data_IF_968921609055
#
_entry.id   IF_968921609055
#
_cell.length_a   1.000
_cell.length_b   1.000
_cell.length_c   1.000
_cell.angle_alpha   90.00
_cell.angle_beta   90.00
_cell.angle_gamma   90.00
#
_symmetry.space_group_name_H-M   'P 1'
#
loop_
_entity.id
_entity.type
_entity.pdbx_description
1 polymer ?
#
# COMPACT_ATOMS: atom_id res chain seq x y z
N UNK A 1 -16.89 -16.70 -61.13
CA UNK A 1 -18.52 -16.07 -61.78
C UNK A 1 -19.32 -15.78 -60.68
N UNK A 2 -20.03 -14.48 -60.31
CA UNK A 2 -19.67 -13.12 -60.94
C UNK A 2 -19.53 -12.34 -59.32
N UNK A 3 -18.73 -11.38 -59.63
CA UNK A 3 -18.33 -10.20 -58.74
C UNK A 3 -19.59 -9.23 -59.43
N UNK A 4 -19.92 -8.25 -58.56
CA UNK A 4 -19.87 -6.84 -59.11
C UNK A 4 -19.85 -5.85 -57.98
N UNK A 5 -18.69 -4.62 -58.38
CA UNK A 5 -19.22 -3.53 -58.33
C UNK A 5 -17.81 -2.52 -57.94
N UNK A 6 -16.94 -1.49 -58.18
CA UNK A 6 -17.72 -0.28 -59.00
C UNK A 6 -16.57 0.45 -59.93
N UNK A 7 -16.24 1.50 -60.46
CA UNK A 7 -16.35 2.47 -61.18
C UNK A 7 -14.88 3.10 -60.96
N UNK A 8 -14.12 3.61 -62.14
CA UNK A 8 -13.63 5.05 -62.50
C UNK A 8 -13.38 5.98 -61.10
N UNK A 9 -11.81 6.89 -61.04
CA UNK A 9 -10.55 6.98 -61.56
C UNK A 9 -10.41 8.35 -62.12
N UNK A 10 -9.93 9.71 -61.56
CA UNK A 10 -8.84 10.24 -61.77
C UNK A 10 -8.64 11.82 -61.35
N UNK A 11 -7.30 11.68 -60.34
CA UNK A 11 -6.23 12.29 -60.94
C UNK A 11 -5.94 13.80 -61.33
N UNK A 12 -4.69 13.91 -60.75
CA UNK A 12 -4.13 15.34 -60.81
C UNK A 12 -3.78 16.09 -60.05
N UNK A 13 -2.31 17.11 -59.75
CA UNK A 13 -1.39 16.78 -59.91
C UNK A 13 -0.74 18.10 -59.08
N UNK A 14 0.27 18.22 -58.61
CA UNK A 14 1.25 18.90 -57.72
C UNK A 14 1.70 20.41 -58.61
N UNK A 15 1.68 21.32 -58.48
CA UNK A 15 2.87 22.40 -58.76
C UNK A 15 3.16 23.55 -57.96
N UNK A 16 4.67 24.15 -58.15
CA UNK A 16 5.49 25.16 -56.83
C UNK A 16 5.33 26.16 -57.69
N UNK A 17 5.68 27.56 -56.83
CA UNK A 17 6.35 28.57 -57.09
C UNK A 17 5.17 30.05 -57.68
N UNK A 18 5.02 31.10 -57.22
CA UNK A 18 5.93 32.40 -56.77
C UNK A 18 5.73 33.26 -56.11
N UNK A 19 6.56 34.03 -55.72
CA UNK A 19 6.14 35.49 -54.89
C UNK A 19 5.60 36.59 -55.78
N UNK A 20 4.71 37.18 -55.22
CA UNK A 20 4.81 38.33 -54.82
C UNK A 20 3.42 40.04 -54.95
N UNK A 21 3.72 40.23 -53.94
CA UNK A 21 2.91 41.74 -53.91
C UNK A 21 1.69 42.06 -54.17
N UNK A 22 0.83 42.50 -52.93
CA UNK A 22 0.56 44.09 -52.99
C UNK A 22 -0.06 44.01 -51.41
N UNK A 23 0.79 45.57 -50.64
CA UNK A 23 0.25 45.96 -49.39
C UNK A 23 -0.85 46.57 -49.51
N UNK A 24 -1.35 46.42 -48.51
CA UNK A 24 -2.41 47.59 -48.16
C UNK A 24 -2.77 47.94 -46.41
N UNK A 25 -2.58 48.52 -45.95
CA UNK A 25 -2.45 49.01 -44.35
C UNK A 25 -4.03 48.89 -44.02
N UNK A 26 -3.94 48.39 -42.78
CA UNK A 26 -5.08 48.59 -41.77
C UNK A 26 -5.00 48.20 -40.40
N UNK A 27 -5.36 48.53 -39.16
CA UNK A 27 -5.09 47.48 -38.40
C UNK A 27 -6.83 46.85 -37.25
N UNK A 28 -6.92 46.04 -37.53
CA UNK A 28 -8.25 45.38 -36.48
C UNK A 28 -7.77 43.78 -36.22
N UNK A 29 -7.95 44.14 -34.85
CA UNK A 29 -7.76 43.19 -34.08
C UNK A 29 -7.30 41.81 -34.59
N UNK A 30 -6.35 41.19 -33.67
CA UNK A 30 -5.83 40.15 -33.33
C UNK A 30 -5.93 39.69 -31.35
N UNK A 31 -6.72 39.24 -31.31
CA UNK A 31 -6.69 38.86 -29.83
C UNK A 31 -7.62 37.63 -29.60
N UNK A 32 -7.51 36.73 -30.26
CA UNK A 32 -7.67 35.20 -29.92
C UNK A 32 -6.59 34.59 -29.78
N UNK A 33 -5.73 34.78 -30.09
CA UNK A 33 -4.60 33.62 -30.20
C UNK A 33 -3.91 33.51 -29.19
N UNK A 34 -3.98 34.46 -27.86
CA UNK A 34 -3.00 34.20 -26.39
C UNK A 34 -3.48 33.56 -24.86
N UNK A 35 -4.89 33.43 -25.50
CA UNK A 35 -5.77 33.01 -24.19
C UNK A 35 -5.45 30.86 -24.56
N UNK A 36 -5.17 30.94 -25.82
CA UNK A 36 -5.35 29.35 -26.01
C UNK A 36 -3.81 28.76 -25.30
N UNK A 37 -2.47 29.30 -25.54
CA UNK A 37 -1.61 29.29 -25.55
C UNK A 37 -0.99 29.14 -23.88
N UNK A 38 -1.53 30.41 -23.37
CA UNK A 38 -1.97 30.08 -21.96
C UNK A 38 -2.22 28.95 -20.73
N UNK A 39 -3.53 28.47 -21.28
CA UNK A 39 -3.81 27.59 -20.76
C UNK A 39 -3.66 26.58 -21.29
N UNK A 40 -3.01 25.81 -21.92
CA UNK A 40 -2.07 24.80 -22.54
C UNK A 40 -0.55 24.98 -21.58
N UNK A 41 0.07 26.31 -21.56
CA UNK A 41 1.36 25.99 -20.81
C UNK A 41 0.86 25.71 -18.75
N UNK A 42 -0.28 26.76 -18.98
CA UNK A 42 -0.77 26.34 -17.07
C UNK A 42 -1.17 24.67 -16.95
N UNK A 43 -1.66 24.28 -17.90
CA UNK A 43 -1.93 23.00 -17.76
C UNK A 43 -0.80 21.86 -17.42
N UNK A 44 -0.01 22.14 -18.64
CA UNK A 44 1.56 21.66 -18.60
C UNK A 44 2.36 22.03 -17.41
N UNK A 45 2.28 22.83 -16.90
CA UNK A 45 3.48 23.78 -15.56
C UNK A 45 2.26 22.55 -14.47
N UNK A 46 0.84 22.65 -14.27
CA UNK A 46 0.10 21.88 -13.68
C UNK A 46 0.59 20.17 -13.32
N UNK A 47 0.58 19.56 -14.48
CA UNK A 47 0.70 18.06 -14.67
C UNK A 47 2.23 18.05 -14.43
N UNK A 48 3.22 19.05 -14.29
CA UNK A 48 4.69 18.67 -13.94
C UNK A 48 4.70 18.74 -12.26
N UNK A 49 3.88 19.55 -11.93
CA UNK A 49 3.61 19.88 -10.13
C UNK A 49 3.12 18.82 -9.70
N UNK A 50 2.17 18.14 -10.21
CA UNK A 50 1.22 17.22 -9.94
C UNK A 50 2.13 15.89 -9.80
N UNK A 51 2.97 15.68 -10.91
CA UNK A 51 4.29 14.62 -11.26
C UNK A 51 5.31 14.55 -9.81
N UNK A 52 6.01 15.83 -9.84
CA UNK A 52 6.65 16.33 -8.53
C UNK A 52 6.37 15.94 -7.14
N UNK A 53 5.03 16.22 -7.17
CA UNK A 53 4.13 15.65 -6.08
C UNK A 53 3.77 14.29 -5.48
N UNK A 54 3.80 13.75 -6.73
CA UNK A 54 3.90 12.16 -7.07
C UNK A 54 5.11 11.64 -6.17
N UNK A 55 6.02 12.00 -7.22
CA UNK A 55 7.54 11.34 -6.58
C UNK A 55 7.94 11.55 -5.10
N UNK A 56 7.42 12.69 -4.54
CA UNK A 56 7.95 13.29 -3.56
C UNK A 56 6.69 12.13 -2.65
N UNK A 57 5.64 12.03 -2.68
CA UNK A 57 5.07 11.03 -1.59
C UNK A 57 5.47 9.19 -2.38
N UNK A 58 5.83 8.84 -3.22
CA UNK A 58 6.35 7.77 -3.68
C UNK A 58 7.49 7.36 -2.95
N UNK A 59 8.97 8.82 -2.94
CA UNK A 59 9.61 8.41 -2.16
C UNK A 59 9.33 8.28 -0.66
N UNK A 60 8.45 8.94 -0.25
CA UNK A 60 7.99 8.53 1.63
C UNK A 60 7.65 7.39 1.93
N UNK A 61 6.51 6.68 0.79
CA UNK A 61 6.11 5.37 1.33
C UNK A 61 7.25 4.37 1.41
N UNK A 62 8.38 4.51 0.50
CA UNK A 62 9.43 3.33 0.86
C UNK A 62 10.46 3.88 1.96
N UNK A 63 10.22 5.00 2.16
CA UNK A 63 11.84 5.36 3.52
C UNK A 63 10.12 4.70 4.68
N UNK A 64 9.39 4.46 4.72
CA UNK A 64 8.87 3.99 6.11
C UNK A 64 8.38 2.74 6.11
N UNK A 65 9.19 2.08 5.20
CA UNK A 65 9.48 0.38 5.14
C UNK A 65 10.83 -0.26 5.43
N UNK A 66 11.60 1.02 5.12
CA UNK A 66 13.42 0.79 5.59
C UNK A 66 13.69 0.41 7.18
N UNK A 67 13.15 1.74 7.89
CA UNK A 67 13.47 1.76 9.05
C UNK A 67 13.36 0.41 10.32
N UNK A 68 12.47 -0.34 10.25
CA UNK A 68 11.78 -1.42 11.08
C UNK A 68 12.29 -2.61 11.40
N UNK A 69 13.24 -2.99 9.77
CA UNK A 69 13.55 -4.32 10.12
C UNK A 69 14.86 -4.72 10.84
N UNK A 70 15.61 -4.23 11.63
CA UNK A 70 16.79 -4.30 12.36
C UNK A 70 16.71 -4.45 14.16
N UNK A 71 15.33 -3.91 14.31
CA UNK A 71 14.72 -3.75 16.03
C UNK A 71 13.53 -4.91 16.61
N UNK A 72 14.17 -5.70 16.29
CA UNK A 72 13.38 -6.75 17.69
C UNK A 72 14.58 -8.14 17.74
N UNK A 73 15.12 -7.59 18.55
CA UNK A 73 15.54 -9.04 19.68
C UNK A 73 17.05 -7.87 20.58
N UNK A 74 16.20 -7.23 21.34
CA UNK A 74 16.96 -6.91 22.82
C UNK A 74 16.06 -6.03 23.48
N UNK A 75 15.29 -6.61 24.29
CA UNK A 75 14.68 -5.81 25.72
C UNK A 75 13.99 -6.93 26.85
N UNK A 76 15.12 -7.77 27.65
CA UNK A 76 14.82 -8.09 28.55
C UNK A 76 15.95 -7.68 29.43
N UNK A 77 15.46 -6.76 30.56
CA UNK A 77 15.97 -6.43 31.90
C UNK A 77 15.42 -5.31 32.38
N UNK A 78 14.83 -5.35 33.70
CA UNK A 78 14.20 -4.78 34.58
C UNK A 78 13.04 -3.52 34.55
N UNK A 79 12.65 -3.91 35.73
CA UNK A 79 11.60 -3.96 36.54
C UNK A 79 11.71 -2.74 37.62
N UNK A 80 11.17 -1.87 37.76
CA UNK A 80 10.43 -1.38 39.07
C UNK A 80 10.01 0.13 39.08
N UNK A 81 8.77 -0.39 39.41
CA UNK A 81 7.35 0.74 40.19
C UNK A 81 7.56 2.38 39.70
N UNK A 82 6.15 2.02 39.28
CA UNK A 82 5.09 2.80 40.31
C UNK A 82 3.58 2.94 39.96
N UNK A 83 3.34 2.95 40.58
CA UNK A 83 1.66 3.47 40.74
C UNK A 83 0.82 4.31 40.02
N UNK A 84 -0.05 4.42 39.62
CA UNK A 84 -1.11 5.11 39.18
C UNK A 84 -2.44 4.75 38.60
N UNK A 85 -3.24 4.02 39.11
CA UNK A 85 -4.58 3.48 38.41
C UNK A 85 -5.94 4.41 38.90
N UNK A 86 -6.91 4.71 37.74
CA UNK A 86 -8.12 4.92 37.83
C UNK A 86 -8.37 6.87 37.83
N UNK A 87 -9.15 7.28 36.46
CA UNK A 87 -10.58 8.02 36.53
C UNK A 87 -10.57 8.78 35.28
N UNK A 88 -10.97 7.90 34.69
CA UNK A 88 -11.64 8.75 33.63
C UNK A 88 -12.78 7.90 32.63
N UNK A 89 -13.97 7.68 33.35
CA UNK A 89 -15.38 7.13 32.96
C UNK A 89 -16.81 7.44 33.41
N UNK A 90 -16.69 8.89 33.89
CA UNK A 90 -18.18 9.16 34.03
C UNK A 90 -17.82 10.82 34.05
N UNK A 91 -18.84 11.17 32.97
CA UNK A 91 -19.68 12.59 32.71
C UNK A 91 -20.31 12.45 31.46
N UNK A 92 -21.21 11.79 31.36
CA UNK A 92 -21.89 11.36 30.12
C UNK A 92 -23.92 11.84 30.43
N UNK A 93 -24.28 12.39 30.96
CA UNK A 93 -25.70 12.92 31.88
C UNK A 93 -25.30 14.34 32.79
N UNK A 94 -25.89 15.26 32.20
CA UNK A 94 -26.19 16.47 32.71
C UNK A 94 -26.29 17.38 31.28
N UNK A 95 -27.43 18.03 30.80
CA UNK A 95 -27.60 19.00 30.23
C UNK A 95 -27.89 20.16 31.44
N UNK A 96 -27.05 21.15 31.07
CA UNK A 96 -27.34 22.78 32.00
C UNK A 96 -26.95 23.77 31.10
N UNK A 97 -27.95 24.27 30.47
CA UNK A 97 -28.01 25.87 29.81
C UNK A 97 -27.32 26.71 30.89
N UNK A 98 -26.48 27.02 30.92
CA UNK A 98 -25.72 28.53 31.22
C UNK A 98 -23.80 28.35 30.52
N UNK A 99 -23.88 29.12 29.71
CA UNK A 99 -22.43 29.72 29.13
C UNK A 99 -21.74 29.93 29.90
N UNK A 100 -20.05 29.06 30.09
CA UNK A 100 -19.37 29.26 30.74
C UNK A 100 -18.33 29.72 29.71
N UNK A 101 -17.47 30.44 29.51
CA UNK A 101 -16.50 31.34 28.42
C UNK A 101 -15.25 30.68 28.79
N UNK A 102 -15.01 29.59 29.04
CA UNK A 102 -13.76 28.76 29.95
C UNK A 102 -12.87 27.90 29.29
N UNK A 103 -13.69 27.12 28.67
CA UNK A 103 -12.84 25.85 27.88
C UNK A 103 -12.47 25.90 26.46
N UNK A 104 -12.61 27.27 25.64
CA UNK A 104 -12.28 27.40 24.27
C UNK A 104 -10.88 27.92 24.31
N UNK A 105 -10.40 27.89 25.32
CA UNK A 105 -8.85 28.34 25.13
C UNK A 105 -7.20 27.55 25.49
N UNK A 106 -7.30 26.81 24.24
CA UNK A 106 -6.11 26.87 23.90
C UNK A 106 -6.04 25.49 22.47
N UNK A 107 -6.98 25.60 21.90
CA UNK A 107 -6.87 24.90 20.63
C UNK A 107 -6.02 25.62 19.61
N UNK A 108 -4.80 25.02 19.56
CA UNK A 108 -3.76 25.73 18.76
C UNK A 108 -4.03 25.89 17.73
N UNK A 109 -3.61 27.28 16.65
CA UNK A 109 -3.97 27.56 15.34
C UNK A 109 -4.08 26.27 14.26
N UNK A 110 -2.78 25.61 14.36
CA UNK A 110 -2.87 24.31 13.93
C UNK A 110 -4.27 23.61 13.82
N UNK A 111 -4.31 23.42 15.13
CA UNK A 111 -6.01 22.31 15.18
C UNK A 111 -6.94 22.58 14.87
N UNK A 112 -6.56 23.67 14.69
CA UNK A 112 -8.05 24.47 14.67
C UNK A 112 -7.79 24.72 12.79
N UNK A 113 -7.29 24.95 11.90
CA UNK A 113 -7.14 24.69 10.72
C UNK A 113 -7.53 22.95 10.38
N UNK A 114 -6.71 22.00 11.10
CA UNK A 114 -6.65 20.85 11.08
C UNK A 114 -8.56 20.04 10.90
N UNK A 115 -9.18 20.78 12.27
CA UNK A 115 -10.31 20.45 12.13
C UNK A 115 -11.37 21.54 10.69
N UNK A 116 -11.08 22.45 10.58
CA UNK A 116 -11.74 23.03 9.50
C UNK A 116 -11.54 22.31 8.07
N UNK A 117 -10.17 21.56 7.64
CA UNK A 117 -10.51 20.98 6.62
C UNK A 117 -11.20 19.73 6.62
N UNK A 118 -10.90 18.72 7.86
CA UNK A 118 -12.01 17.57 8.02
C UNK A 118 -13.16 18.28 7.79
N UNK A 119 -13.71 19.44 8.31
CA UNK A 119 -15.38 19.68 8.07
C UNK A 119 -15.65 19.98 6.45
N UNK A 120 -14.22 20.36 5.47
CA UNK A 120 -14.72 20.78 4.14
C UNK A 120 -14.08 19.30 3.51
N UNK A 121 -13.83 18.29 3.76
CA UNK A 121 -13.90 17.22 3.29
C UNK A 121 -15.32 16.77 2.73
N UNK A 122 -16.52 17.08 3.51
CA UNK A 122 -17.89 17.00 2.94
C UNK A 122 -18.52 18.36 1.83
N UNK A 123 -17.45 18.88 1.63
CA UNK A 123 -18.33 19.87 0.48
C UNK A 123 -17.43 19.38 -1.19
N UNK A 124 -17.92 19.48 -2.01
CA UNK A 124 -17.36 18.58 -3.09
C UNK A 124 -16.10 19.20 -3.75
N UNK A 125 -16.91 20.64 -3.38
CA UNK A 125 -15.72 21.83 -4.29
C UNK A 125 -14.48 22.25 -3.45
N UNK A 126 -14.31 21.76 -1.88
CA UNK A 126 -13.21 22.03 -1.33
C UNK A 126 -12.07 20.92 -1.13
N UNK A 127 -12.86 19.50 -0.98
CA UNK A 127 -12.25 18.47 -1.02
C UNK A 127 -11.12 18.53 -1.28
N UNK A 128 -10.80 18.95 -2.31
CA UNK A 128 -9.63 18.22 -3.06
C UNK A 128 -8.33 19.43 -2.29
N UNK A 129 -8.72 19.99 -2.36
CA UNK A 129 -7.84 21.17 -1.24
C UNK A 129 -7.78 20.32 -0.19
N UNK A 130 -8.67 20.23 0.67
CA UNK A 130 -8.49 19.79 2.04
C UNK A 130 -7.85 18.31 1.96
N UNK A 131 -8.10 17.58 1.36
CA UNK A 131 -7.31 16.14 1.01
C UNK A 131 -5.55 16.29 0.90
N UNK A 132 -5.53 17.55 0.41
CA UNK A 132 -3.49 17.77 0.07
C UNK A 132 -3.22 18.22 1.14
N UNK A 133 -3.81 18.62 2.01
CA UNK A 133 -3.33 19.31 3.50
C UNK A 133 -3.50 18.93 4.45
N UNK A 134 -4.77 18.01 4.16
CA UNK A 134 -4.40 16.56 5.21
C UNK A 134 -3.63 15.47 5.34
N UNK A 135 -3.34 15.05 3.53
CA UNK A 135 -2.27 14.35 3.67
C UNK A 135 -0.99 14.69 3.65
N UNK A 136 -0.65 16.00 3.88
CA UNK A 136 0.43 16.29 4.40
C UNK A 136 0.79 16.11 5.45
N UNK A 137 -0.74 16.44 6.38
CA UNK A 137 -0.34 16.96 7.93
C UNK A 137 -0.19 15.28 8.78
N UNK A 138 -1.07 14.36 8.62
CA UNK A 138 -0.96 13.03 8.80
C UNK A 138 0.03 12.40 9.78
N UNK A 139 0.95 12.95 9.46
CA UNK A 139 2.38 12.56 10.74
C UNK A 139 2.68 13.43 11.54
N UNK A 140 2.29 15.29 11.44
CA UNK A 140 2.39 15.68 12.90
C UNK A 140 1.24 15.83 13.53
N UNK A 141 0.19 15.08 13.79
CA UNK A 141 -1.21 15.25 13.90
C UNK A 141 -1.82 13.41 14.44
N UNK A 142 -0.92 13.00 15.93
CA UNK A 142 -1.51 11.53 15.93
C UNK A 142 -2.53 11.02 15.97
N UNK A 143 -3.90 12.28 16.45
CA UNK A 143 -5.19 12.36 16.63
C UNK A 143 -5.87 12.23 15.27
N UNK A 144 -5.16 12.27 13.85
CA UNK A 144 -6.00 12.46 12.67
C UNK A 144 -6.81 11.37 12.94
N UNK A 145 -6.11 10.14 12.72
CA UNK A 145 -6.90 8.85 12.99
C UNK A 145 -8.50 9.01 13.61
N UNK A 146 -8.53 8.98 15.05
CA UNK A 146 -9.83 9.46 15.51
C UNK A 146 -11.13 10.13 14.75
N UNK A 147 -10.02 11.50 14.83
CA UNK A 147 -10.55 12.67 14.38
C UNK A 147 -11.27 12.41 12.53
N UNK A 148 -10.54 12.13 11.85
CA UNK A 148 -11.30 11.65 10.37
C UNK A 148 -12.69 10.34 10.94
N UNK A 149 -12.08 9.02 11.70
CA UNK A 149 -12.85 8.21 11.83
C UNK A 149 -14.63 8.61 12.37
N UNK A 150 -13.90 9.51 13.79
CA UNK A 150 -15.65 9.70 14.27
C UNK A 150 -16.03 10.91 13.63
N UNK A 151 -15.73 12.02 12.83
CA UNK A 151 -15.76 12.67 12.16
C UNK A 151 -16.79 12.65 11.70
N UNK A 152 -18.87 13.30 11.49
CA UNK A 152 -19.59 12.40 10.66
C UNK A 152 -19.38 13.03 9.43
N UNK A 153 -19.92 11.90 8.36
CA UNK A 153 -19.42 12.20 6.48
C UNK A 153 -18.30 12.03 6.38
N UNK A 154 -16.53 11.74 7.07
CA UNK A 154 -15.78 11.81 6.91
C UNK A 154 -15.08 10.39 5.86
N UNK A 155 -15.53 9.32 6.74
CA UNK A 155 -14.96 8.47 5.95
C UNK A 155 -16.03 7.93 4.65
N UNK A 156 -17.24 8.28 4.77
CA UNK A 156 -17.96 8.37 3.32
C UNK A 156 -17.55 9.40 2.39
N UNK A 157 -17.54 10.23 2.65
CA UNK A 157 -16.31 11.31 1.63
C UNK A 157 -15.25 10.84 0.68
N UNK A 158 -14.60 9.71 1.98
CA UNK A 158 -12.96 9.57 1.54
C UNK A 158 -13.45 8.36 0.66
N UNK A 159 -14.50 7.44 0.80
CA UNK A 159 -14.80 6.26 0.39
C UNK A 159 -15.36 6.71 -1.03
N UNK A 160 -16.28 7.90 -1.64
CA UNK A 160 -16.27 8.21 -2.34
C UNK A 160 -15.48 8.56 -3.30
N UNK A 161 -14.28 9.31 -3.12
CA UNK A 161 -13.23 9.56 -4.01
C UNK A 161 -12.33 8.23 -4.11
N UNK A 162 -12.68 6.99 -3.74
CA UNK A 162 -12.39 5.69 -3.94
C UNK A 162 -13.16 5.04 -5.36
N UNK A 163 -14.66 5.25 -5.16
CA UNK A 163 -15.53 4.77 -5.93
C UNK A 163 -15.67 6.00 -7.46
N UNK A 164 -15.34 6.58 -7.37
CA UNK A 164 -15.49 7.92 -8.25
C UNK A 164 -14.20 7.69 -9.47
N UNK A 165 -13.35 6.90 -9.15
CA UNK A 165 -12.23 6.18 -9.98
C UNK A 165 -12.48 5.00 -10.32
N UNK A 166 -13.31 4.18 -10.22
CA UNK A 166 -13.74 2.90 -10.42
C UNK A 166 -14.17 3.32 -12.07
N UNK A 167 -14.82 3.67 -12.72
CA UNK A 167 -15.02 4.24 -14.07
C UNK A 167 -13.50 4.23 -14.92
N UNK A 168 -12.94 4.81 -14.42
CA UNK A 168 -11.42 5.33 -14.78
C UNK A 168 -10.46 4.27 -14.89
N UNK A 169 -10.58 2.76 -14.59
CA UNK A 169 -9.74 1.60 -14.06
C UNK A 169 -10.04 1.27 -15.23
N UNK A 170 -11.06 0.69 -16.15
CA UNK A 170 -11.19 0.05 -17.35
C UNK A 170 -12.39 0.62 -18.10
N UNK A 171 -11.84 0.96 -19.60
CA UNK A 171 -10.70 1.24 -20.35
C UNK A 171 -9.71 1.97 -18.93
N UNK A 172 -8.13 1.93 -19.18
CA UNK A 172 -7.40 2.71 -18.64
C UNK A 172 -7.51 4.00 -18.84
N UNK A 173 -7.79 4.89 -18.61
CA UNK A 173 -8.43 6.38 -18.75
C UNK A 173 -7.90 6.96 -17.21
N UNK A 174 -7.45 6.60 -16.21
CA UNK A 174 -6.99 7.47 -15.14
C UNK A 174 -5.59 8.28 -15.53
N UNK A 175 -6.02 9.81 -15.20
CA UNK A 175 -5.27 10.82 -15.06
C UNK A 175 -4.58 10.99 -14.31
N UNK A 176 -3.14 11.98 -14.34
CA UNK A 176 -2.04 12.09 -13.05
C UNK A 176 -2.83 12.99 -12.38
N UNK A 177 -4.17 14.09 -12.38
CA UNK A 177 -4.26 14.48 -11.21
C UNK A 177 -5.18 13.65 -10.75
N UNK A 178 -6.44 12.82 -11.33
CA UNK A 178 -7.28 11.76 -10.53
C UNK A 178 -6.55 11.12 -10.15
N UNK A 179 -5.39 10.74 -10.05
CA UNK A 179 -4.46 9.45 -9.58
C UNK A 179 -4.07 10.45 -8.17
N UNK A 180 -3.72 11.56 -8.22
CA UNK A 180 -2.96 12.05 -7.42
C UNK A 180 -3.92 12.71 -5.86
N UNK A 181 -5.51 12.91 -6.47
CA UNK A 181 -6.83 13.16 -5.54
C UNK A 181 -6.93 12.08 -5.03
N UNK A 182 -7.36 10.87 -5.53
CA UNK A 182 -7.76 9.92 -4.97
C UNK A 182 -6.27 9.56 -3.42
N UNK A 183 -5.05 9.65 -4.45
CA UNK A 183 -4.14 8.94 -3.42
C UNK A 183 -4.00 9.84 -1.98
N UNK A 184 -4.15 11.05 -2.35
CA UNK A 184 -4.40 11.74 -0.73
C UNK A 184 -5.39 11.01 0.26
N UNK A 185 -6.84 10.67 -0.41
CA UNK A 185 -7.72 9.81 -0.04
C UNK A 185 -7.35 8.76 0.81
N UNK A 186 -6.31 7.95 -0.02
CA UNK A 186 -5.56 6.77 0.50
C UNK A 186 -4.67 6.98 1.47
N UNK A 187 -4.02 8.31 1.41
CA UNK A 187 -2.81 8.76 2.44
C UNK A 187 -3.75 8.54 3.73
N UNK A 188 -4.84 8.92 3.96
CA UNK A 188 -5.58 9.72 5.30
C UNK A 188 -6.51 8.39 5.55
N UNK A 189 -6.74 7.43 4.62
CA UNK A 189 -7.02 5.77 5.20
C UNK A 189 -5.98 5.04 5.36
N UNK A 190 -4.96 4.99 4.95
CA UNK A 190 -3.48 4.73 5.62
C UNK A 190 -3.30 5.53 7.00
N UNK A 191 -3.79 6.56 7.55
CA UNK A 191 -3.91 7.28 8.89
C UNK A 191 -4.65 6.38 9.49
N UNK A 192 -5.43 6.30 9.53
CA UNK A 192 -6.64 5.34 10.05
C UNK A 192 -6.58 4.07 9.96
N UNK A 193 -6.23 3.23 9.13
CA UNK A 193 -5.55 1.44 8.95
C UNK A 193 -4.15 1.46 10.28
N UNK A 194 -3.44 2.72 10.45
CA UNK A 194 -2.03 2.48 11.28
C UNK A 194 -2.52 2.87 12.60
N UNK A 195 -3.65 3.35 13.11
CA UNK A 195 -3.89 3.78 14.47
C UNK A 195 -4.50 2.71 15.02
N UNK A 196 -4.46 2.65 16.69
CA UNK A 196 -4.34 1.24 16.94
C UNK A 196 -6.55 1.08 17.41
N UNK A 197 -6.90 2.37 17.84
CA UNK A 197 -8.23 2.29 17.77
C UNK A 197 -8.85 2.09 16.68
N UNK A 198 -8.83 2.74 16.32
CA UNK A 198 -9.66 2.66 14.44
C UNK A 198 -8.94 2.22 13.88
N UNK A 199 -7.98 0.67 13.65
CA UNK A 199 -7.78 -0.47 12.89
C UNK A 199 -8.51 -1.21 12.85
N UNK A 200 -9.06 -1.54 13.86
CA UNK A 200 -9.74 -2.50 14.20
C UNK A 200 -11.62 -2.17 13.16
N UNK A 201 -12.21 -0.94 13.64
CA UNK A 201 -13.01 -0.38 13.29
C UNK A 201 -13.25 -0.06 11.68
N UNK A 202 -11.73 -0.16 10.65
CA UNK A 202 -11.38 0.00 9.55
C UNK A 202 -11.40 -1.52 8.68
N UNK A 203 -11.05 -2.10 9.82
CA UNK A 203 -11.10 -3.85 9.27
C UNK A 203 -12.40 -4.35 9.17
N UNK A 204 -13.51 -4.27 10.29
CA UNK A 204 -14.69 -4.78 10.51
C UNK A 204 -15.66 -4.12 9.18
N UNK A 205 -15.45 -2.92 9.07
CA UNK A 205 -16.41 -2.21 8.03
C UNK A 205 -15.58 -2.70 6.73
N UNK A 206 -15.06 -3.23 6.56
CA UNK A 206 -14.58 -4.02 4.71
C UNK A 206 -13.61 -3.08 4.29
N UNK A 207 -13.52 -2.23 4.47
CA UNK A 207 -12.59 -1.32 3.89
C UNK A 207 -11.82 -1.44 2.95
N UNK A 208 -10.76 -2.16 3.30
CA UNK A 208 -9.46 -2.92 2.32
C UNK A 208 -10.08 -3.25 1.19
N UNK A 209 -11.56 -3.62 0.86
CA UNK A 209 -12.22 -4.90 -0.27
C UNK A 209 -12.39 -3.11 -1.26
N UNK A 210 -12.04 -2.26 -1.25
CA UNK A 210 -12.59 -1.24 -1.90
C UNK A 210 -11.31 -1.05 -2.57
N UNK A 211 -9.86 -1.38 -1.98
CA UNK A 211 -8.68 -1.09 -2.88
C UNK A 211 -8.35 -1.95 -3.87
N UNK A 212 -9.42 -3.09 -3.79
CA UNK A 212 -8.47 -4.57 -4.46
C UNK A 212 -9.12 -4.59 -5.72
N UNK A 213 -10.20 -3.59 -6.38
CA UNK A 213 -10.13 -3.01 -7.95
C UNK A 213 -8.96 -2.24 -8.25
N UNK A 214 -8.23 -1.41 -7.54
CA UNK A 214 -6.98 -0.69 -7.91
C UNK A 214 -5.85 -1.99 -8.16
N UNK A 215 -5.49 -2.57 -7.10
CA UNK A 215 -4.46 -3.80 -7.22
C UNK A 215 -4.67 -5.01 -8.24
N UNK A 216 -6.16 -4.59 -8.72
CA UNK A 216 -6.25 -5.71 -9.77
C UNK A 216 -5.70 -5.08 -11.34
N UNK A 217 -5.68 -3.62 -10.99
CA UNK A 217 -4.93 -3.30 -12.62
C UNK A 217 -4.05 -3.32 -13.31
N UNK A 218 -3.73 -3.48 -14.42
CA UNK A 218 -2.11 -3.75 -15.33
C UNK A 218 -1.34 -3.10 -15.95
N UNK A 219 -2.54 -2.21 -16.15
CA UNK A 219 -1.73 -0.84 -16.62
C UNK A 219 -0.37 -0.14 -15.79
N UNK A 220 0.96 -0.26 -17.00
CA UNK A 220 2.15 0.28 -16.10
C UNK A 220 2.65 1.89 -16.34
N UNK A 221 1.21 2.66 -16.66
CA UNK A 221 1.87 3.85 -16.50
C UNK A 221 2.04 4.59 -15.23
N UNK A 222 2.37 5.54 -15.02
CA UNK A 222 2.98 6.11 -14.05
C UNK A 222 1.43 6.73 -12.48
N UNK A 223 0.38 7.15 -13.35
CA UNK A 223 -0.86 7.11 -12.77
C UNK A 223 -1.23 5.69 -11.89
N UNK A 224 -1.49 4.33 -12.65
CA UNK A 224 -1.53 3.79 -12.49
C UNK A 224 -0.79 2.52 -11.24
N UNK A 225 0.60 2.80 -11.66
CA UNK A 225 1.70 2.72 -10.69
C UNK A 225 1.63 3.45 -9.11
N UNK A 226 1.28 4.79 -9.28
CA UNK A 226 1.05 5.33 -8.01
C UNK A 226 -0.01 4.76 -6.99
N UNK A 227 -1.20 4.73 -7.98
CA UNK A 227 -2.27 4.00 -7.08
C UNK A 227 -2.25 2.83 -6.62
N UNK A 228 -1.99 2.04 -7.18
CA UNK A 228 -1.24 0.34 -6.70
C UNK A 228 -0.38 0.69 -5.35
N UNK A 229 0.96 1.55 -5.79
CA UNK A 229 1.65 1.16 -4.26
C UNK A 229 0.89 2.29 -3.35
N UNK A 230 0.30 3.12 -3.44
CA UNK A 230 -0.43 3.59 -2.36
C UNK A 230 -1.60 3.05 -1.59
N UNK A 231 -1.96 2.16 -2.62
CA UNK A 231 -3.09 1.28 -2.00
C UNK A 231 -2.43 -0.08 -1.25
N UNK A 232 -1.30 -0.24 -1.72
CA UNK A 232 -0.24 -1.41 -0.87
C UNK A 232 0.08 -0.25 0.10
N UNK A 233 0.11 0.47 0.14
CA UNK A 233 0.41 1.05 1.59
C UNK A 233 -0.18 1.07 2.82
N UNK A 234 -2.00 1.17 2.48
CA UNK A 234 -3.06 1.46 3.35
C UNK A 234 -2.92 -0.08 4.07
N UNK A 235 -2.63 -1.41 3.02
CA UNK A 235 -2.48 -2.69 3.19
C UNK A 235 -1.72 -3.32 4.25
N UNK A 236 -0.18 -2.70 3.48
CA UNK A 236 0.47 -2.64 4.88
C UNK A 236 0.89 -1.86 6.05
N UNK A 237 0.03 -1.15 6.00
CA UNK A 237 -0.10 -0.53 7.54
C UNK A 237 -1.07 -1.57 8.19
N UNK A 238 -1.87 -1.87 7.70
CA UNK A 238 -2.89 -3.06 8.85
C UNK A 238 -2.08 -4.08 8.85
N UNK A 239 -0.67 -4.95 8.53
CA UNK A 239 -0.40 -6.06 8.62
C UNK A 239 0.93 -5.24 9.28
N UNK A 240 1.70 -4.23 9.26
CA UNK A 240 2.44 -3.30 10.29
C UNK A 240 2.45 -3.50 11.40
N UNK A 241 1.35 -2.99 12.08
CA UNK A 241 0.98 -2.27 13.89
C UNK A 241 0.16 -3.51 13.92
N UNK A 242 -0.34 -4.78 13.92
CA UNK A 242 -0.83 -5.55 14.86
C UNK A 242 0.50 -6.04 15.81
N UNK A 243 -0.27 -6.03 17.00
CA UNK A 243 -0.04 -6.85 18.54
C UNK A 243 0.39 -7.97 17.88
N UNK A 244 1.53 -8.82 18.53
CA UNK A 244 1.62 -9.84 17.33
C UNK A 244 1.40 -11.44 18.98
N UNK A 245 0.58 -10.56 19.55
CA UNK A 245 -0.05 -11.15 20.91
C UNK A 245 -0.62 -9.92 21.65
N UNK A 246 -2.26 -9.82 21.28
CA UNK A 246 -2.97 -9.59 22.32
C UNK A 246 -3.84 -10.57 22.98
N UNK A 247 -3.55 -11.32 23.89
CA UNK A 247 -3.67 -12.07 25.14
C UNK A 247 -5.04 -11.31 25.34
N UNK A 248 -6.02 -11.94 24.83
CA UNK A 248 -7.13 -11.28 25.05
C UNK A 248 -7.76 -11.06 26.13
N UNK A 249 -8.03 -10.01 26.95
CA UNK A 249 -8.38 -9.80 28.02
C UNK A 249 -9.82 -9.60 28.18
N UNK A 250 -10.43 -10.69 28.76
CA UNK A 250 -11.61 -10.66 28.73
C UNK A 250 -12.20 -9.58 29.48
N UNK A 251 -13.24 -8.65 29.78
CA UNK A 251 -13.90 -7.81 30.31
C UNK A 251 -13.88 -7.81 31.93
N UNK A 252 -13.27 -9.09 32.31
CA UNK A 252 -13.45 -9.47 33.98
C UNK A 252 -11.84 -9.26 34.78
N UNK A 253 -10.64 -8.82 33.97
CA UNK A 253 -9.41 -9.20 34.16
C UNK A 253 -9.05 -9.91 34.66
N UNK A 254 -9.32 -11.11 34.25
CA UNK A 254 -9.12 -12.83 34.87
C UNK A 254 -7.94 -13.14 33.70
N UNK A 255 -6.70 -13.38 34.33
CA UNK A 255 -6.16 -14.61 32.84
C UNK A 255 -6.77 -15.36 31.94
N UNK A 256 -6.53 -15.54 31.17
CA UNK A 256 -7.76 -16.75 30.78
C UNK A 256 -6.67 -18.14 30.94
N UNK A 257 -7.78 -19.20 30.88
CA UNK A 257 -7.48 -20.31 30.91
C UNK A 257 -6.11 -20.73 30.18
N UNK A 258 -5.46 -21.32 30.01
CA UNK A 258 -4.19 -22.36 29.58
C UNK A 258 -4.69 -23.55 28.37
N UNK A 259 -6.13 -22.62 27.39
CA UNK A 259 -6.86 -23.82 26.13
C UNK A 259 -7.22 -23.15 25.22
N UNK A 260 -6.65 -22.94 24.23
CA UNK A 260 -6.80 -22.59 22.74
C UNK A 260 -7.13 -21.57 22.86
N UNK A 261 -6.08 -20.42 22.59
CA UNK A 261 -5.60 -19.01 22.25
C UNK A 261 -5.48 -19.36 20.51
N UNK A 262 -5.90 -19.32 19.77
CA UNK A 262 -6.12 -18.97 18.26
C UNK A 262 -5.34 -17.93 18.29
N UNK A 263 -4.21 -18.33 17.87
CA UNK A 263 -2.95 -16.86 17.70
C UNK A 263 -3.17 -16.70 16.30
N UNK A 264 -4.25 -16.28 15.77
CA UNK A 264 -4.51 -15.84 14.50
C UNK A 264 -4.78 -14.47 14.73
N UNK A 265 -3.84 -13.45 13.92
CA UNK A 265 -4.21 -12.31 13.70
C UNK A 265 -5.41 -11.97 12.50
N UNK A 266 -6.31 -11.01 13.76
CA UNK A 266 -7.68 -10.73 12.67
C UNK A 266 -7.60 -10.25 11.30
N UNK A 267 -6.40 -9.68 11.42
CA UNK A 267 -6.23 -9.04 9.73
C UNK A 267 -5.65 -9.88 8.96
N UNK A 268 -4.96 -10.86 9.57
CA UNK A 268 -4.22 -12.21 8.38
C UNK A 268 -5.42 -12.59 7.90
N UNK A 269 -6.58 -13.64 8.98
CA UNK A 269 -7.92 -13.97 8.89
C UNK A 269 -8.41 -13.12 7.65
N UNK A 270 -8.89 -11.71 7.90
CA UNK A 270 -9.67 -11.38 6.93
C UNK A 270 -8.83 -11.06 5.29
N UNK A 271 -7.48 -10.44 5.48
CA UNK A 271 -6.47 -11.11 4.44
C UNK A 271 -6.23 -12.39 3.44
N UNK A 272 -6.78 -13.65 4.20
CA UNK A 272 -7.03 -14.97 3.50
C UNK A 272 -8.22 -15.20 2.88
N UNK A 273 -8.99 -14.56 4.07
CA UNK A 273 -10.32 -14.52 3.19
C UNK A 273 -10.90 -14.36 1.98
N UNK A 274 -10.43 -12.48 2.18
CA UNK A 274 -10.20 -11.80 1.14
C UNK A 274 -9.57 -12.10 -0.47
N UNK A 275 -8.49 -12.80 -0.47
CA UNK A 275 -7.51 -13.27 -1.83
C UNK A 275 -6.54 -12.18 -1.60
N UNK A 276 -6.00 -11.63 -1.16
CA UNK A 276 -5.08 -10.84 -1.11
C UNK A 276 -3.17 -11.21 -1.32
N UNK A 277 -3.55 -12.70 -1.60
CA UNK A 277 -2.61 -13.53 -1.22
C UNK A 277 -2.05 -13.23 -3.44
N UNK A 278 -2.91 -13.45 -4.37
CA UNK A 278 -2.99 -13.37 -5.62
C UNK A 278 -2.59 -12.48 -6.15
N UNK A 279 -3.17 -11.14 -5.34
CA UNK A 279 -2.73 -9.45 -5.73
C UNK A 279 -1.63 -8.94 -5.83
N UNK A 280 -1.28 -9.83 -4.92
CA UNK A 280 -0.02 -9.20 -4.10
C UNK A 280 1.10 -10.33 -4.68
N UNK A 281 1.10 -11.23 -5.52
CA UNK A 281 1.61 -12.41 -5.99
C UNK A 281 1.95 -12.08 -7.28
N UNK A 282 0.80 -10.75 -8.29
CA UNK A 282 0.76 -10.37 -9.43
C UNK A 282 1.64 -9.25 -9.34
N UNK A 283 1.75 -8.23 -8.60
CA UNK A 283 2.32 -7.17 -8.10
C UNK A 283 4.40 -7.42 -7.72
N UNK A 284 4.31 -8.49 -7.44
CA UNK A 284 5.81 -9.16 -6.91
C UNK A 284 5.96 -9.35 -8.09
N UNK A 285 5.50 -9.77 -9.76
CA UNK A 285 5.94 -10.70 -10.48
C UNK A 285 5.99 -9.49 -11.77
N UNK A 286 5.44 -8.30 -11.81
CA UNK A 286 5.36 -7.45 -12.96
C UNK A 286 5.27 -5.97 -12.49
N UNK A 287 5.03 -5.41 -11.19
CA UNK A 287 4.69 -4.20 -10.82
C UNK A 287 6.24 -3.58 -10.57
N UNK A 288 6.23 -2.26 -10.40
CA UNK A 288 7.67 -1.04 -10.17
C UNK A 288 8.53 -1.96 -8.70
N UNK A 289 9.52 -1.82 -8.34
CA UNK A 289 10.17 -1.95 -7.66
C UNK A 289 9.74 -1.71 -6.43
N UNK A 290 9.50 -0.84 -6.25
CA UNK A 290 8.12 0.02 -4.75
C UNK A 290 7.54 -0.85 -4.46
N UNK A 291 6.70 -1.12 -5.83
CA UNK A 291 5.16 -1.67 -5.29
C UNK A 291 5.47 -2.95 -5.14
N UNK A 292 6.82 -3.62 -5.61
CA UNK A 292 7.28 -5.31 -5.24
C UNK A 292 7.64 -4.98 -3.73
N UNK A 293 8.59 -4.66 -3.39
CA UNK A 293 8.78 -4.22 -1.67
C UNK A 293 8.04 -4.42 -1.15
N UNK A 294 6.75 -3.30 -1.37
CA UNK A 294 5.33 -3.21 -0.22
C UNK A 294 4.62 -4.45 -0.34
N UNK A 295 4.44 -4.91 -1.96
CA UNK A 295 4.24 -6.58 -1.74
C UNK A 295 4.09 -7.62 -1.12
N UNK A 296 5.59 -7.66 -1.60
CA UNK A 296 6.76 -8.95 -0.68
C UNK A 296 6.56 -8.62 0.90
N UNK A 297 6.42 -7.65 1.17
CA UNK A 297 6.54 -7.30 2.88
C UNK A 297 5.14 -7.34 3.41
N UNK A 298 4.02 -7.38 2.56
CA UNK A 298 2.46 -8.01 3.02
C UNK A 298 2.89 -9.27 3.25
N UNK A 299 3.09 -10.05 2.12
CA UNK A 299 3.33 -11.90 2.08
C UNK A 299 4.34 -12.10 2.90
N UNK A 300 5.07 -11.89 3.04
CA UNK A 300 6.01 -11.79 3.93
C UNK A 300 5.42 -11.76 5.91
N UNK A 301 4.37 -10.99 6.02
CA UNK A 301 3.60 -10.36 7.52
C UNK A 301 2.60 -11.72 7.54
N UNK A 302 2.46 -11.87 6.28
CA UNK A 302 1.23 -12.98 6.33
C UNK A 302 2.16 -14.28 6.37
N UNK A 303 3.29 -14.64 5.88
CA UNK A 303 3.43 -15.81 6.57
C UNK A 303 4.30 -16.29 7.44
N UNK A 304 4.38 -14.57 8.29
CA UNK A 304 5.59 -15.14 9.85
C UNK A 304 4.17 -14.97 10.93
N UNK A 305 2.96 -15.17 9.94
CA UNK A 305 1.90 -15.61 11.19
C UNK A 305 1.53 -17.42 10.68
N UNK A 306 1.00 -17.83 11.94
CA UNK A 306 0.69 -19.32 11.95
C UNK A 306 -0.46 -19.90 10.90
N UNK A 307 -0.88 -19.22 10.88
CA UNK A 307 -2.13 -19.13 9.88
C UNK A 307 -1.96 -19.15 8.58
N UNK A 308 -1.28 -17.93 8.72
CA UNK A 308 -0.93 -17.36 6.92
C UNK A 308 -0.11 -18.65 6.67
N UNK A 309 1.06 -18.58 7.51
CA UNK A 309 1.87 -19.97 6.82
C UNK A 309 1.57 -21.31 7.18
N UNK A 310 0.08 -21.46 7.45
CA UNK A 310 -0.55 -23.13 7.18
C UNK A 310 -1.10 -22.84 6.15
N UNK A 311 -1.62 -21.73 5.98
CA UNK A 311 -2.84 -21.34 4.76
C UNK A 311 -1.82 -21.21 3.37
N UNK A 312 -1.05 -21.19 2.95
CA UNK A 312 0.24 -20.78 1.94
C UNK A 312 0.43 -22.74 1.43
N UNK A 313 0.92 -22.91 2.95
CA UNK A 313 1.55 -24.79 2.63
C UNK A 313 0.10 -25.73 2.83
N UNK A 314 -1.16 -25.07 2.77
CA UNK A 314 -2.00 -26.09 2.94
C UNK A 314 -1.92 -27.07 1.46
N UNK A 315 -1.75 -26.74 0.09
CA UNK A 315 -2.15 -27.15 -0.50
C UNK A 315 -1.03 -27.23 -1.74
N UNK A 316 -0.82 -27.70 -2.94
CA UNK A 316 0.64 -27.94 -3.45
C UNK A 316 0.56 -26.63 -4.16
N UNK A 317 -0.35 -25.99 -4.71
CA UNK A 317 -0.50 -25.08 -5.80
C UNK A 317 -0.67 -23.70 -5.11
N UNK A 318 -1.04 -23.75 -3.80
CA UNK A 318 -0.66 -22.13 -3.25
C UNK A 318 0.87 -22.14 -2.57
N UNK A 319 1.36 -23.30 -2.23
CA UNK A 319 2.87 -23.35 -2.09
C UNK A 319 3.77 -22.76 -3.14
N UNK A 320 3.52 -23.76 -4.79
CA UNK A 320 4.04 -23.61 -5.55
C UNK A 320 3.58 -21.81 -6.49
N UNK A 321 2.38 -21.88 -6.52
CA UNK A 321 2.35 -20.13 -6.60
C UNK A 321 3.23 -19.13 -6.29
N UNK A 322 3.82 -19.38 -5.03
CA UNK A 322 4.17 -18.45 -3.96
C UNK A 322 5.54 -18.30 -4.67
N UNK A 323 5.95 -19.56 -4.13
CA UNK A 323 7.68 -20.50 -5.02
C UNK A 323 8.31 -19.91 -5.93
N UNK A 324 7.33 -20.13 -7.00
CA UNK A 324 7.43 -19.57 -8.21
C UNK A 324 8.07 -18.17 -8.52
N UNK A 325 6.92 -17.37 -7.63
CA UNK A 325 7.41 -15.78 -7.80
C UNK A 325 8.19 -15.87 -7.02
N UNK A 326 8.62 -16.08 -5.89
CA UNK A 326 9.77 -15.58 -4.92
C UNK A 326 11.14 -16.32 -5.64
N UNK A 327 10.95 -17.28 -6.67
CA UNK A 327 11.96 -18.01 -7.59
C UNK A 327 12.32 -16.83 -8.63
N UNK A 328 11.42 -16.45 -9.07
CA UNK A 328 11.54 -15.49 -10.28
C UNK A 328 12.18 -14.14 -9.77
N UNK A 329 11.74 -13.65 -8.44
CA UNK A 329 12.33 -12.69 -7.45
C UNK A 329 13.85 -12.84 -7.53
N UNK A 330 14.27 -13.93 -6.97
CA UNK A 330 15.46 -14.25 -7.01
C UNK A 330 16.44 -13.87 -8.53
N UNK A 331 16.06 -14.53 -9.50
CA UNK A 331 16.72 -14.42 -10.87
C UNK A 331 16.93 -13.03 -11.51
N UNK A 332 16.11 -12.08 -10.79
CA UNK A 332 15.88 -10.64 -11.27
C UNK A 332 16.84 -9.88 -10.44
N UNK A 333 17.00 -10.39 -9.16
CA UNK A 333 17.86 -9.81 -7.92
C UNK A 333 19.04 -10.10 -8.15
N UNK A 334 19.83 -11.08 -9.40
CA UNK A 334 20.96 -11.08 -9.65
C UNK A 334 21.39 -10.17 -10.37
N UNK A 335 20.98 -9.56 -11.35
CA UNK A 335 20.79 -8.24 -12.14
C UNK A 335 20.70 -7.19 -11.60
N UNK A 336 19.61 -6.84 -10.71
CA UNK A 336 19.60 -5.49 -9.68
C UNK A 336 20.55 -5.10 -8.49
N UNK A 337 20.78 -6.31 -7.73
CA UNK A 337 21.06 -6.14 -6.70
C UNK A 337 20.49 -5.47 -5.40
N UNK A 338 18.83 -5.16 -5.65
CA UNK A 338 18.61 -4.83 -4.54
C UNK A 338 17.74 -5.16 -3.26
N UNK A 339 19.10 -4.51 -2.19
CA UNK A 339 19.65 -5.39 -1.09
C UNK A 339 17.87 -5.83 -0.55
N UNK A 340 16.69 -4.24 -0.41
CA UNK A 340 16.24 -4.44 0.46
C UNK A 340 14.72 -5.88 -0.22
N UNK A 341 14.60 -6.11 -1.35
CA UNK A 341 13.82 -7.07 -1.72
C UNK A 341 14.89 -8.41 -1.84
N UNK A 342 15.86 -8.48 -1.78
CA UNK A 342 16.55 -9.85 -1.04
C UNK A 342 16.39 -10.06 -0.02
N UNK A 343 16.22 -9.30 1.09
CA UNK A 343 16.16 -9.53 2.63
C UNK A 343 15.29 -9.80 2.71
N UNK A 344 13.42 -9.14 1.85
CA UNK A 344 12.07 -9.94 2.26
C UNK A 344 12.26 -11.58 1.72
N UNK A 345 13.10 -11.21 0.53
CA UNK A 345 12.72 -12.84 -0.26
C UNK A 345 13.00 -13.91 0.75
N UNK A 346 14.92 -13.66 1.48
CA UNK A 346 15.10 -14.50 1.95
C UNK A 346 14.08 -14.90 3.26
N UNK A 347 13.72 -13.66 3.91
CA UNK A 347 13.00 -14.38 5.18
C UNK A 347 11.55 -14.60 4.57
N UNK A 348 11.01 -14.93 3.54
CA UNK A 348 9.82 -15.62 2.89
C UNK A 348 9.87 -16.78 2.77
N UNK A 349 11.49 -16.79 2.21
CA UNK A 349 11.91 -18.95 1.75
C UNK A 349 12.16 -19.14 3.98
N UNK A 350 12.88 -18.56 3.97
CA UNK A 350 13.03 -19.15 6.24
C UNK A 350 11.70 -19.63 6.51
N UNK A 351 11.15 -18.27 6.46
CA UNK A 351 9.66 -18.40 6.91
C UNK A 351 8.96 -20.15 6.78
N UNK A 352 9.06 -20.14 5.22
CA UNK A 352 8.49 -21.24 4.44
C UNK A 352 8.98 -22.38 4.98
N UNK A 353 10.26 -22.72 4.88
CA UNK A 353 10.87 -23.77 5.88
C UNK A 353 10.59 -24.03 7.15
N UNK A 354 10.01 -23.40 7.79
CA UNK A 354 9.37 -23.51 9.18
C UNK A 354 8.39 -24.85 8.80
N UNK A 355 7.61 -25.34 7.61
CA UNK A 355 6.66 -26.46 7.33
C UNK A 355 7.47 -27.10 6.81
N UNK A 356 7.17 -28.26 7.38
CA UNK A 356 7.77 -30.09 6.91
C UNK A 356 7.38 -30.09 5.88
N UNK A 357 6.58 -29.88 4.63
CA UNK A 357 6.18 -30.05 3.28
C UNK A 357 6.79 -29.35 2.85
N UNK A 358 6.53 -27.88 3.10
CA UNK A 358 7.63 -26.84 1.65
C UNK A 358 8.75 -27.32 2.60
N UNK A 359 9.46 -27.52 3.23
CA UNK A 359 11.31 -27.65 3.80
C UNK A 359 11.63 -28.93 3.04
N UNK A 360 10.45 -30.09 2.54
CA UNK A 360 10.94 -30.96 1.70
C UNK A 360 11.02 -30.06 0.44
N UNK A 361 10.00 -29.46 -0.33
CA UNK A 361 10.12 -28.90 -1.62
C UNK A 361 11.30 -28.10 -1.96
N UNK A 362 11.55 -27.09 -1.07
CA UNK A 362 12.52 -26.01 -0.89
C UNK A 362 14.08 -27.03 -1.07
N UNK A 363 14.06 -27.95 -0.32
CA UNK A 363 15.34 -28.72 -0.53
C UNK A 363 15.80 -28.81 -2.14
N UNK A 364 14.25 -29.15 -3.17
CA UNK A 364 14.49 -29.41 -4.12
C UNK A 364 14.38 -28.12 -5.24
N UNK A 365 13.75 -27.29 -5.17
CA UNK A 365 13.20 -26.12 -6.00
C UNK A 365 13.99 -24.90 -5.56
N UNK A 366 14.93 -24.07 -4.08
CA UNK A 366 15.46 -23.41 -4.14
C UNK A 366 16.18 -22.77 -5.27
N UNK A 367 15.83 -21.49 -5.51
CA UNK A 367 16.91 -21.40 -6.42
C UNK A 367 18.59 -21.04 -5.96
N UNK A 368 19.53 -21.83 -6.74
CA UNK A 368 20.91 -21.61 -7.46
C UNK A 368 21.42 -20.19 -6.61
N UNK A 369 21.24 -19.25 -6.69
CA UNK A 369 21.65 -17.94 -6.51
C UNK A 369 21.87 -17.65 -4.53
N UNK A 370 20.54 -18.37 -4.01
CA UNK A 370 20.47 -18.64 -2.31
C UNK A 370 21.42 -19.19 -2.22
N UNK A 371 21.98 -20.36 -2.68
CA UNK A 371 22.75 -21.38 -2.18
C UNK A 371 24.24 -21.47 -2.58
N UNK A 372 24.39 -20.64 -3.86
CA UNK A 372 26.23 -20.20 -3.73
C UNK A 372 26.36 -18.92 -3.48
N UNK A 373 27.81 -17.92 -3.74
CA UNK A 373 27.89 -16.99 -3.40
C UNK A 373 27.63 -16.16 -3.73
N UNK A 374 26.64 -15.86 -4.90
CA UNK A 374 25.89 -14.72 -5.54
C UNK A 374 25.59 -13.45 -4.87
N UNK A 375 24.76 -13.83 -3.87
CA UNK A 375 24.82 -12.71 -3.03
C UNK A 375 25.76 -12.19 -1.96
N UNK A 376 26.88 -12.48 -1.96
CA UNK A 376 27.78 -12.57 -0.80
C UNK A 376 28.30 -11.28 -0.66
N UNK A 377 28.15 -10.50 -1.70
CA UNK A 377 29.07 -8.89 -2.10
C UNK A 377 28.15 -8.22 -1.46
N UNK A 378 26.65 -8.67 -1.89
CA UNK A 378 25.13 -7.70 -1.83
C UNK A 378 24.90 -7.97 -0.42
N UNK A 379 25.39 -8.58 0.12
CA UNK A 379 24.90 -9.21 1.85
C UNK A 379 26.10 -9.10 2.68
N UNK A 380 26.85 -7.96 2.49
CA UNK A 380 28.31 -8.21 2.97
C UNK A 380 28.24 -7.32 4.27
N UNK A 381 27.52 -6.06 4.80
CA UNK A 381 27.29 -5.36 5.09
C UNK A 381 25.44 -5.28 5.99
N UNK A 382 24.98 -6.65 5.29
CA UNK A 382 23.59 -7.10 6.13
C UNK A 382 23.53 -8.24 7.08
N UNK A 383 24.07 -8.50 8.38
CA UNK A 383 24.56 -9.14 8.86
C UNK A 383 23.31 -10.20 9.42
N UNK A 384 22.49 -9.45 9.38
CA UNK A 384 20.81 -9.88 9.81
C UNK A 384 20.45 -11.04 8.73
N UNK A 385 20.11 -10.61 7.35
CA UNK A 385 19.83 -11.19 5.98
C UNK A 385 20.70 -12.21 5.83
N UNK A 386 22.35 -11.95 6.34
CA UNK A 386 22.98 -13.45 5.82
C UNK A 386 22.68 -13.86 6.92
N UNK A 387 22.40 -14.08 8.39
CA UNK A 387 22.32 -15.16 9.56
C UNK A 387 20.96 -15.85 8.82
N UNK A 388 19.52 -15.24 8.61
CA UNK A 388 18.73 -15.49 7.68
C UNK A 388 18.93 -16.70 7.25
N UNK A 389 19.62 -15.99 6.00
CA UNK A 389 20.14 -17.26 4.97
C UNK A 389 20.78 -18.61 4.97
N UNK A 390 21.78 -18.75 6.17
CA UNK A 390 22.52 -19.39 6.89
C UNK A 390 21.68 -20.62 7.46
N UNK A 391 20.72 -20.10 8.41
CA UNK A 391 19.63 -20.52 9.06
C UNK A 391 18.68 -21.77 7.51
N UNK A 392 18.05 -20.45 6.77
CA UNK A 392 17.52 -21.67 5.95
C UNK A 392 18.29 -22.43 5.80
N UNK A 393 19.37 -22.54 4.96
CA UNK A 393 20.32 -23.53 4.35
C UNK A 393 20.45 -24.34 5.13
N UNK A 394 20.59 -24.46 6.69
CA UNK A 394 20.64 -25.05 7.69
C UNK A 394 19.22 -26.25 7.78
N UNK A 395 18.20 -25.90 7.26
CA UNK A 395 17.05 -26.03 7.90
C UNK A 395 16.85 -26.84 6.70
N UNK A 396 17.25 -26.99 5.45
CA UNK A 396 17.30 -27.49 4.40
C UNK A 396 18.32 -28.53 4.22
N UNK A 397 19.77 -28.43 4.81
CA UNK A 397 20.95 -29.48 5.25
C UNK A 397 19.99 -31.01 6.06
N UNK A 398 19.59 -30.75 6.97
CA UNK A 398 18.92 -31.77 7.90
C UNK A 398 18.14 -32.31 7.55
N UNK A 399 18.66 -33.75 6.76
CA UNK A 399 17.91 -34.78 6.76
C UNK A 399 17.22 -35.96 8.00
N UNK A 400 16.64 -35.08 8.76
CA UNK A 400 15.97 -35.94 9.97
C UNK A 400 15.03 -36.47 9.23
N UNK A 401 14.73 -38.20 9.23
CA UNK A 401 13.92 -38.76 8.71
C UNK A 401 12.70 -38.53 8.97
N UNK A 402 11.59 -37.53 8.40
CA UNK A 402 10.33 -37.46 8.95
C UNK A 402 9.33 -38.73 8.39
N UNK A 403 10.09 -39.86 9.31
CA UNK A 403 8.96 -40.93 9.19
C UNK A 403 7.43 -41.09 9.46
N UNK A 404 6.60 -39.99 8.98
CA UNK A 404 4.98 -39.79 9.17
C UNK A 404 4.40 -39.33 8.81
N UNK A 405 3.58 -40.15 7.66
CA UNK A 405 2.32 -40.19 6.66
C UNK A 405 2.35 -38.99 6.09
N UNK A 406 3.16 -38.56 5.08
CA UNK A 406 2.76 -38.65 3.30
C UNK A 406 1.46 -38.91 2.65
N UNK A 407 0.13 -39.20 2.93
CA UNK A 407 -0.64 -39.38 2.47
C UNK A 407 -1.42 -37.97 1.69
N UNK A 408 -1.13 -37.53 0.42
CA UNK A 408 -2.05 -36.86 -0.35
C UNK A 408 -3.43 -37.06 -0.59
N UNK A 409 -4.31 -36.20 0.23
CA UNK A 409 -5.74 -36.00 -0.43
C UNK A 409 -5.88 -34.93 -1.35
#
# INVERSE_FOLDING_TARGET
MLQTQHLYSHQQQYSQHEQSAWQHNGPQQNHQGLSHGQQQAQAQAAAAAAAAAQQQHYNRIAMNQNHNSSHAQNANRQSSGDNAQNSVVTSLTTMNEQGSPGMEQQLSEENRKVLQWVAELMDPNRREGALMELSKKREQVPELALILWHSFGVMTSLLQEIISVYPLLNPSQLTAAASNRVCNALALLQCVASHNETRGLFLHAHIPLFLYPFLNTTSKSRPFEYLRLTSLGVIGALVKNEPSSSVSMNPAGTPGAPGNSSNSSPTINFLLTTEIIPLCLRIMETGSELSKTVAIFIVQKILLDDTGLGYICATYERFYAVGTVLSNMVIGLVETQTVRLLKHVVRCFLRLSDNNRARQALRQCLPEPLRDATFSNVLRDDAATKRCLAQLLINLSDTVSDTQNDQFE
#
